data_IF_634645219624
#
_entry.id   IF_634645219624
#
_cell.length_a   1.000
_cell.length_b   1.000
_cell.length_c   1.000
_cell.angle_alpha   90.00
_cell.angle_beta   90.00
_cell.angle_gamma   90.00
#
_symmetry.space_group_name_H-M   'P 1'
#
loop_
_entity.id
_entity.type
_entity.pdbx_description
1 polymer ?
#
# COMPACT_ATOMS: atom_id res chain seq x y z
N UNK A 1 20.10 -18.24 -22.60
CA UNK A 1 19.78 -18.93 -21.34
C UNK A 1 20.62 -19.76 -20.63
N UNK A 2 22.17 -20.35 -21.38
CA UNK A 2 23.22 -21.38 -20.58
C UNK A 2 23.47 -20.34 -19.61
N UNK A 3 24.11 -19.51 -19.74
CA UNK A 3 24.58 -18.73 -18.27
C UNK A 3 23.65 -17.64 -17.43
N UNK A 4 22.51 -18.17 -17.67
CA UNK A 4 22.00 -17.56 -16.49
C UNK A 4 21.66 -18.98 -15.53
N UNK A 5 21.39 -19.98 -16.28
CA UNK A 5 21.80 -21.69 -15.05
C UNK A 5 22.67 -21.43 -14.33
N UNK A 6 24.29 -21.17 -15.17
CA UNK A 6 24.94 -21.55 -14.02
C UNK A 6 25.32 -20.17 -13.36
N UNK A 7 24.95 -19.48 -12.70
CA UNK A 7 24.23 -18.44 -11.94
C UNK A 7 23.64 -18.74 -10.84
N UNK A 8 22.47 -19.24 -11.28
CA UNK A 8 21.71 -19.77 -10.41
C UNK A 8 22.17 -21.41 -9.51
N UNK A 9 22.97 -21.71 -10.26
CA UNK A 9 23.70 -23.16 -9.63
C UNK A 9 24.89 -22.29 -8.39
N UNK A 10 25.81 -21.73 -9.04
CA UNK A 10 26.87 -21.20 -8.04
C UNK A 10 26.36 -20.65 -6.79
N UNK A 11 24.97 -19.67 -6.70
CA UNK A 11 24.46 -19.25 -5.41
C UNK A 11 24.10 -20.19 -4.63
N UNK A 12 23.97 -21.47 -4.60
CA UNK A 12 23.51 -22.46 -3.90
C UNK A 12 23.99 -23.10 -3.11
N UNK A 13 25.48 -23.08 -3.72
CA UNK A 13 26.53 -23.43 -2.95
C UNK A 13 27.60 -22.66 -2.01
N UNK A 14 26.64 -21.30 -1.45
CA UNK A 14 27.33 -20.33 -0.50
C UNK A 14 26.24 -19.91 0.45
N UNK A 15 25.76 -20.87 0.91
CA UNK A 15 25.13 -20.54 2.22
C UNK A 15 24.01 -19.31 2.41
N UNK A 16 23.96 -18.41 1.27
CA UNK A 16 23.39 -17.69 1.70
C UNK A 16 21.51 -17.49 1.98
N UNK A 17 21.40 -17.10 3.03
CA UNK A 17 19.79 -17.34 3.80
C UNK A 17 18.69 -16.57 2.84
N UNK A 18 18.24 -17.51 2.62
CA UNK A 18 16.48 -17.37 2.22
C UNK A 18 15.94 -15.92 2.22
N UNK A 19 16.29 -15.00 3.49
CA UNK A 19 16.60 -13.51 3.41
C UNK A 19 17.12 -12.89 2.76
N UNK A 20 18.29 -13.22 2.18
CA UNK A 20 19.19 -12.64 0.97
C UNK A 20 18.32 -12.36 -0.40
N UNK A 21 17.94 -13.88 -0.71
CA UNK A 21 17.22 -13.57 -1.83
C UNK A 21 15.67 -12.89 -1.94
N UNK A 22 14.76 -13.07 -0.67
CA UNK A 22 13.83 -12.52 -0.27
C UNK A 22 13.63 -10.73 -0.56
N UNK A 23 15.15 -10.42 -0.51
CA UNK A 23 15.49 -9.18 0.15
C UNK A 23 15.30 -8.57 -1.69
N UNK A 24 16.36 -9.17 -2.71
CA UNK A 24 16.20 -9.05 -3.60
C UNK A 24 15.36 -8.84 -4.42
N UNK A 25 14.16 -9.68 -4.27
CA UNK A 25 12.89 -9.91 -4.72
C UNK A 25 12.13 -8.68 -4.19
N UNK A 26 12.32 -8.05 -3.33
CA UNK A 26 11.42 -7.14 -2.69
C UNK A 26 12.59 -5.48 -3.45
N UNK A 27 13.20 -5.96 -4.35
CA UNK A 27 13.76 -4.74 -5.07
C UNK A 27 14.20 -5.42 -6.46
N UNK A 28 12.24 -4.22 -6.87
CA UNK A 28 11.92 -3.85 -8.37
C UNK A 28 11.96 -5.15 -9.24
N UNK A 29 12.13 -6.17 -9.47
CA UNK A 29 12.11 -7.67 -9.94
C UNK A 29 11.03 -8.61 -10.00
N UNK A 30 9.89 -8.71 -10.25
CA UNK A 30 8.91 -9.18 -10.11
C UNK A 30 8.45 -10.02 -11.44
N UNK A 31 8.70 -10.99 -11.78
CA UNK A 31 8.19 -11.28 -13.41
C UNK A 31 6.86 -11.01 -14.16
N UNK A 32 6.70 -10.32 -14.70
CA UNK A 32 5.57 -9.84 -15.38
C UNK A 32 4.10 -10.81 -15.31
N UNK A 33 4.23 -12.15 -14.76
CA UNK A 33 3.09 -12.97 -14.38
C UNK A 33 2.74 -12.62 -13.33
N UNK A 34 3.54 -12.46 -12.15
CA UNK A 34 2.40 -12.48 -10.51
C UNK A 34 1.63 -10.70 -10.88
N UNK A 35 2.79 -9.78 -11.14
CA UNK A 35 1.32 -8.58 -11.52
C UNK A 35 0.46 -8.90 -12.54
N UNK A 36 0.82 -9.77 -13.55
CA UNK A 36 -0.24 -10.44 -14.15
C UNK A 36 -1.49 -10.74 -13.40
N UNK A 37 -1.05 -11.61 -12.85
CA UNK A 37 -2.18 -12.10 -11.72
C UNK A 37 -2.98 -11.39 -10.71
N UNK A 38 -2.27 -10.03 -10.47
CA UNK A 38 -2.77 -9.17 -9.54
C UNK A 38 -3.49 -8.40 -10.40
N UNK A 39 -3.23 -7.61 -11.12
CA UNK A 39 -4.50 -6.71 -12.35
C UNK A 39 -5.62 -7.59 -12.49
N UNK A 40 -5.11 -8.83 -12.31
CA UNK A 40 -6.54 -9.55 -13.10
C UNK A 40 -8.18 -9.72 -11.49
N UNK A 41 -7.44 -8.90 -10.62
CA UNK A 41 -8.86 -9.08 -9.83
C UNK A 41 -8.82 -7.24 -9.33
N UNK A 42 -8.42 -6.56 -10.12
CA UNK A 42 -9.19 -5.34 -10.22
C UNK A 42 -10.17 -4.98 -11.42
N UNK A 43 -11.38 -4.11 -10.75
CA UNK A 43 -12.84 -4.41 -10.88
C UNK A 43 -13.21 -4.26 -12.05
N UNK A 44 -14.49 -4.92 -12.19
CA UNK A 44 -16.20 -5.04 -12.98
C UNK A 44 -15.97 -4.84 -14.48
N UNK A 45 -14.49 -4.90 -15.40
CA UNK A 45 -14.44 -5.02 -16.57
C UNK A 45 -14.07 -6.50 -17.18
N UNK A 46 -13.19 -7.30 -16.24
CA UNK A 46 -12.40 -8.52 -16.18
C UNK A 46 -12.75 -9.33 -15.84
N UNK A 47 -14.10 -9.63 -15.05
CA UNK A 47 -14.62 -11.20 -15.17
C UNK A 47 -14.58 -12.05 -15.49
N UNK A 48 -14.32 -12.16 -16.44
CA UNK A 48 -14.39 -13.01 -17.87
C UNK A 48 -14.00 -13.72 -18.82
N UNK A 49 -12.29 -13.12 -18.76
CA UNK A 49 -11.32 -13.75 -19.90
C UNK A 49 -10.22 -13.65 -19.31
N UNK A 50 -9.55 -14.87 -18.73
CA UNK A 50 -7.87 -14.80 -18.69
C UNK A 50 -7.16 -14.15 -19.66
N UNK A 51 -7.52 -14.53 -20.95
CA UNK A 51 -6.47 -14.42 -22.11
C UNK A 51 -6.30 -12.58 -22.33
N UNK A 52 -7.56 -11.70 -21.91
CA UNK A 52 -7.95 -10.82 -22.30
C UNK A 52 -6.88 -10.09 -21.45
N UNK A 53 -7.30 -10.41 -20.17
CA UNK A 53 -6.26 -9.98 -19.08
C UNK A 53 -4.71 -9.97 -19.00
N UNK A 54 -4.15 -11.13 -19.60
CA UNK A 54 -2.77 -11.20 -19.64
C UNK A 54 -2.22 -10.73 -20.81
N UNK A 55 -3.22 -10.31 -21.54
CA UNK A 55 -3.14 -9.43 -22.67
C UNK A 55 -3.55 -7.94 -22.13
N UNK A 56 -3.80 -7.38 -21.37
CA UNK A 56 -3.45 -6.33 -20.98
C UNK A 56 -2.58 -5.87 -20.26
N UNK A 57 -2.35 -6.77 -19.33
CA UNK A 57 -1.02 -6.83 -18.33
C UNK A 57 0.55 -6.24 -19.40
N UNK A 58 0.39 -7.47 -20.28
CA UNK A 58 1.33 -7.08 -21.30
C UNK A 58 1.58 -6.48 -21.70
N UNK A 59 0.56 -5.39 -22.35
CA UNK A 59 -0.08 -4.40 -22.99
C UNK A 59 0.18 -2.93 -22.14
N UNK A 60 0.19 -3.59 -20.49
CA UNK A 60 0.35 -2.07 -19.58
C UNK A 60 1.81 -1.79 -19.70
N UNK A 61 2.77 -3.17 -19.21
CA UNK A 61 4.17 -3.49 -19.06
C UNK A 61 4.82 -2.87 -20.31
N UNK A 62 4.45 -3.80 -21.64
CA UNK A 62 5.02 -3.41 -22.90
C UNK A 62 4.61 -2.07 -23.21
N UNK A 63 3.54 -1.06 -22.69
CA UNK A 63 3.77 0.24 -22.82
C UNK A 63 4.81 0.92 -22.11
N UNK A 64 4.82 0.59 -21.00
CA UNK A 64 6.07 1.72 -20.52
C UNK A 64 7.08 1.06 -20.41
N UNK A 65 7.41 -0.03 -20.47
CA UNK A 65 9.02 -0.37 -21.09
C UNK A 65 9.49 -0.10 -22.47
N UNK A 66 8.60 0.50 -23.43
CA UNK A 66 8.96 0.75 -24.88
C UNK A 66 9.39 2.29 -24.74
N UNK A 67 8.44 2.94 -23.55
CA UNK A 67 8.72 4.58 -23.46
C UNK A 67 10.07 4.81 -22.26
N UNK A 68 9.74 3.97 -21.39
CA UNK A 68 11.07 4.17 -20.21
C UNK A 68 12.01 3.24 -19.91
N UNK A 69 12.25 1.55 -20.78
CA UNK A 69 12.87 1.12 -20.41
C UNK A 69 12.46 0.13 -19.58
N UNK A 70 13.10 -1.15 -19.62
CA UNK A 70 12.50 -2.14 -18.48
C UNK A 70 13.11 -1.71 -17.13
N UNK A 71 14.14 -0.80 -17.14
CA UNK A 71 14.33 -1.01 -15.82
C UNK A 71 13.59 0.31 -15.06
N UNK A 72 12.68 0.90 -15.68
CA UNK A 72 12.49 1.95 -15.12
C UNK A 72 10.58 1.78 -15.10
N UNK A 73 10.68 1.10 -14.86
CA UNK A 73 8.86 0.03 -14.59
C UNK A 73 8.01 0.69 -13.28
N UNK A 74 7.53 1.47 -12.84
CA UNK A 74 6.88 1.87 -11.40
C UNK A 74 5.54 1.63 -11.60
N UNK A 75 5.23 0.64 -10.48
CA UNK A 75 3.95 0.80 -10.31
C UNK A 75 3.63 1.03 -9.12
N UNK A 76 2.52 1.03 -8.62
CA UNK A 76 1.75 1.71 -7.20
C UNK A 76 1.54 0.34 -6.48
N UNK A 77 1.82 0.84 -4.82
CA UNK A 77 1.97 -0.17 -3.79
C UNK A 77 1.85 0.21 -2.89
N UNK A 78 1.88 -0.18 -1.65
CA UNK A 78 1.02 0.36 -0.79
C UNK A 78 1.82 1.70 -0.02
N UNK A 79 2.82 2.47 0.10
CA UNK A 79 3.49 3.59 0.76
C UNK A 79 3.28 4.57 -0.20
N UNK A 80 3.25 3.90 -2.04
CA UNK A 80 3.63 4.70 -3.24
C UNK A 80 2.45 5.03 -4.07
N UNK A 81 2.05 6.18 -4.60
CA UNK A 81 0.89 6.19 -5.77
C UNK A 81 1.38 6.75 -6.86
N UNK A 82 1.40 5.65 -8.06
CA UNK A 82 1.80 5.66 -9.61
C UNK A 82 0.76 5.76 -10.48
N UNK A 83 0.86 6.71 -10.92
CA UNK A 83 -0.09 6.86 -12.34
C UNK A 83 1.13 7.30 -13.70
N UNK A 84 0.45 6.68 -14.66
CA UNK A 84 1.09 6.77 -15.63
C UNK A 84 -0.11 7.81 -16.40
N UNK A 85 0.35 8.72 -17.83
CA UNK A 85 -1.08 9.70 -18.50
C UNK A 85 -0.31 9.72 -19.71
N UNK A 86 -0.90 10.24 -20.75
CA UNK A 86 0.06 10.64 -21.84
C UNK A 86 0.42 9.59 -23.10
N UNK A 87 -0.32 8.54 -22.94
CA UNK A 87 0.06 7.29 -23.45
C UNK A 87 1.00 6.90 -23.03
N UNK A 88 1.39 6.97 -21.96
CA UNK A 88 2.29 6.27 -20.65
C UNK A 88 3.90 7.22 -20.85
N UNK A 89 3.77 8.32 -21.71
CA UNK A 89 4.80 9.68 -22.18
C UNK A 89 5.23 10.28 -20.73
N UNK A 90 4.03 10.57 -19.78
CA UNK A 90 4.24 11.30 -18.39
C UNK A 90 3.62 10.47 -17.06
N UNK A 91 4.48 10.62 -16.04
CA UNK A 91 4.48 9.38 -14.57
C UNK A 91 4.54 10.57 -13.63
N UNK A 92 3.29 10.32 -12.48
CA UNK A 92 3.67 10.80 -11.13
C UNK A 92 4.04 9.54 -10.21
N UNK A 93 4.67 9.92 -9.64
CA UNK A 93 4.86 9.27 -8.30
C UNK A 93 4.89 9.91 -6.79
N UNK A 94 3.98 9.35 -6.08
CA UNK A 94 3.62 9.90 -4.43
C UNK A 94 4.17 8.77 -3.18
N UNK A 95 5.71 9.51 -2.72
CA UNK A 95 6.00 8.24 -1.68
C UNK A 95 5.51 8.79 -0.35
N UNK A 96 4.52 8.42 -0.14
CA UNK A 96 4.24 8.84 1.38
C UNK A 96 5.32 8.44 2.67
N UNK A 97 6.28 7.67 1.98
CA UNK A 97 7.11 7.47 3.47
C UNK A 97 7.99 8.14 3.32
N UNK A 98 8.45 8.79 1.88
CA UNK A 98 9.28 9.68 2.07
C UNK A 98 9.00 11.10 2.02
N UNK A 99 7.47 11.53 1.80
CA UNK A 99 7.11 12.26 1.62
C UNK A 99 7.51 13.50 0.58
N UNK A 100 7.58 12.82 -0.78
CA UNK A 100 7.94 13.59 -2.17
C UNK A 100 7.24 13.08 -3.34
N UNK A 101 6.97 14.06 -4.18
CA UNK A 101 6.41 13.44 -5.38
C UNK A 101 7.13 13.70 -6.34
N UNK A 102 7.14 12.79 -7.64
CA UNK A 102 8.56 13.27 -8.73
C UNK A 102 7.29 12.99 -9.82
N UNK A 103 7.57 14.38 -10.88
CA UNK A 103 6.30 13.92 -12.04
C UNK A 103 7.22 14.18 -12.96
N UNK A 104 7.23 13.18 -14.04
CA UNK A 104 8.52 13.03 -14.54
C UNK A 104 7.88 12.89 -16.46
N UNK A 105 8.41 13.46 -17.06
CA UNK A 105 7.78 13.20 -18.32
C UNK A 105 9.19 12.45 -19.45
N UNK A 106 8.94 11.47 -20.68
CA UNK A 106 10.01 11.27 -21.70
C UNK A 106 9.51 11.54 -23.28
N UNK A 107 8.37 12.93 -23.29
CA UNK A 107 7.92 13.30 -24.40
C UNK A 107 8.83 13.97 -25.33
N UNK A 108 9.30 13.50 -26.49
CA UNK A 108 10.42 13.51 -27.27
C UNK A 108 9.48 15.23 -27.85
N UNK A 109 8.76 15.53 -27.90
CA UNK A 109 7.79 17.28 -28.26
C UNK A 109 7.59 17.45 -27.56
N UNK A 110 7.77 18.91 -27.09
CA UNK A 110 7.12 19.50 -26.24
C UNK A 110 6.67 19.03 -24.59
N UNK A 111 8.30 18.29 -23.89
CA UNK A 111 8.21 18.41 -22.46
C UNK A 111 7.70 18.88 -21.78
N UNK A 112 7.94 20.11 -21.37
CA UNK A 112 7.34 21.09 -20.80
C UNK A 112 6.06 21.33 -20.39
N UNK A 113 5.52 21.09 -21.94
CA UNK A 113 3.79 21.08 -21.80
C UNK A 113 3.23 19.64 -21.31
N UNK A 114 3.84 19.00 -21.79
CA UNK A 114 3.69 17.19 -21.40
C UNK A 114 3.74 17.39 -20.03
N UNK A 115 5.07 17.88 -19.43
CA UNK A 115 5.18 17.71 -17.82
C UNK A 115 4.44 18.77 -17.13
N UNK A 116 3.99 19.89 -17.62
CA UNK A 116 2.77 21.10 -17.03
C UNK A 116 1.45 20.14 -16.40
N UNK A 117 1.06 19.52 -17.62
CA UNK A 117 0.11 18.95 -17.60
C UNK A 117 0.07 17.34 -16.74
N UNK A 118 0.98 16.94 -16.61
CA UNK A 118 1.35 15.88 -15.59
C UNK A 118 1.25 16.13 -14.36
N UNK A 119 1.98 17.27 -14.04
CA UNK A 119 1.74 18.51 -12.55
C UNK A 119 0.67 18.89 -12.02
N UNK A 120 -0.01 19.05 -13.05
CA UNK A 120 -1.43 19.67 -12.51
C UNK A 120 -2.65 18.29 -12.45
N UNK A 121 -2.52 17.25 -13.61
CA UNK A 121 -3.41 16.19 -13.09
C UNK A 121 -2.85 15.81 -11.92
N UNK A 122 -1.73 15.56 -11.45
CA UNK A 122 -1.35 14.89 -10.10
C UNK A 122 -1.86 15.77 -8.93
N UNK A 123 -1.28 16.80 -8.96
CA UNK A 123 -2.27 17.69 -8.16
C UNK A 123 -3.54 17.55 -7.55
N UNK A 124 -4.47 17.36 -8.98
CA UNK A 124 -5.54 17.80 -8.60
C UNK A 124 -6.63 15.82 -8.41
N UNK A 125 -5.65 15.34 -8.73
CA UNK A 125 -6.34 13.65 -8.69
C UNK A 125 -7.02 13.38 -7.54
N UNK A 126 -8.98 12.99 -7.81
CA UNK A 126 -9.35 13.09 -6.53
C UNK A 126 -8.82 12.11 -5.66
N UNK A 127 -9.54 12.68 -4.23
CA UNK A 127 -9.09 11.79 -3.47
C UNK A 127 -10.27 10.56 -3.39
N UNK A 128 -11.66 10.19 -4.47
CA UNK A 128 -11.96 8.73 -3.98
C UNK A 128 -11.45 7.96 -5.23
N UNK A 129 -10.53 7.03 -5.01
CA UNK A 129 -9.80 5.81 -5.48
C UNK A 129 -10.89 4.99 -7.01
N UNK A 130 -11.82 5.36 -6.40
CA UNK A 130 -13.00 4.65 -7.66
C UNK A 130 -13.21 5.38 -9.37
N UNK A 131 -12.44 6.62 -8.90
CA UNK A 131 -12.70 7.22 -10.32
C UNK A 131 -10.91 7.20 -11.19
N UNK A 132 -9.89 6.40 -9.91
CA UNK A 132 -8.89 6.63 -11.02
C UNK A 132 -8.01 4.69 -11.06
N UNK A 133 -8.18 4.68 -12.62
CA UNK A 133 -7.34 3.37 -13.18
C UNK A 133 -6.09 3.68 -12.94
N UNK A 134 -5.88 3.28 -12.01
CA UNK A 134 -3.82 2.76 -11.83
C UNK A 134 -3.16 2.47 -12.90
N UNK A 135 -3.69 1.63 -13.45
CA UNK A 135 -3.43 0.68 -14.59
C UNK A 135 -3.57 0.96 -15.63
N UNK A 136 -4.01 1.89 -16.24
CA UNK A 136 -3.50 2.27 -17.73
C UNK A 136 -3.01 3.97 -17.63
N UNK A 137 -3.19 4.38 -18.89
CA UNK A 137 -2.63 5.69 -19.23
C UNK A 137 -3.80 6.86 -19.50
N UNK A 138 -5.28 6.54 -19.18
CA UNK A 138 -6.18 7.54 -19.29
C UNK A 138 -6.34 8.51 -18.49
N UNK A 139 -6.76 9.01 -18.78
CA UNK A 139 -7.01 10.13 -18.27
C UNK A 139 -7.61 10.64 -17.05
N UNK A 140 -7.52 11.04 -15.85
CA UNK A 140 -8.23 11.09 -14.99
C UNK A 140 -9.39 12.13 -15.05
N UNK A 141 -10.66 12.20 -14.77
CA UNK A 141 -11.56 13.23 -14.40
C UNK A 141 -11.20 14.25 -13.19
N UNK A 142 -10.70 15.54 -13.42
CA UNK A 142 -10.13 15.98 -12.33
C UNK A 142 -11.43 16.66 -11.69
N UNK A 143 -12.12 16.22 -10.44
CA UNK A 143 -13.20 16.51 -10.05
C UNK A 143 -13.50 16.83 -8.60
N UNK A 144 -13.97 17.13 -7.79
CA UNK A 144 -14.07 16.60 -6.04
C UNK A 144 -12.86 17.29 -5.41
N UNK A 145 -12.78 16.53 -4.38
CA UNK A 145 -11.44 17.24 -3.32
C UNK A 145 -10.47 16.48 -4.05
N UNK A 146 -9.46 17.16 -4.06
CA UNK A 146 -7.86 16.40 -4.42
C UNK A 146 -7.38 15.69 -3.42
N UNK A 147 -6.61 14.52 -3.59
CA UNK A 147 -6.20 13.20 -2.51
C UNK A 147 -5.22 14.50 -1.80
N UNK A 148 -4.23 15.17 -2.80
CA UNK A 148 -3.22 16.07 -2.32
C UNK A 148 -3.32 17.17 -1.39
N UNK A 149 -4.69 17.73 -1.31
CA UNK A 149 -5.21 18.82 -0.63
C UNK A 149 -4.58 19.07 0.49
N UNK A 150 -4.00 20.23 0.71
CA UNK A 150 -3.40 20.40 2.10
C UNK A 150 -1.94 19.92 2.24
N UNK A 151 -1.87 19.28 1.45
CA UNK A 151 -0.07 17.97 1.63
C UNK A 151 0.89 18.74 0.82
N UNK A 152 0.18 19.45 0.13
CA UNK A 152 1.42 19.98 -1.23
C UNK A 152 0.87 21.71 -1.14
N UNK A 153 1.44 22.65 -0.49
CA UNK A 153 1.65 23.69 -0.63
C UNK A 153 2.23 24.27 -1.84
N UNK A 154 1.81 25.42 -2.87
CA UNK A 154 2.34 26.23 -3.63
C UNK A 154 3.60 27.15 -3.11
N UNK A 155 4.71 28.36 -4.36
CA UNK A 155 5.34 28.85 -3.98
C UNK A 155 4.84 30.26 -2.61
N UNK A 156 3.93 30.51 -2.98
CA UNK A 156 2.89 31.15 -1.71
C UNK A 156 2.27 30.55 -0.39
N UNK A 157 2.80 28.94 -0.35
CA UNK A 157 2.31 28.40 0.98
C UNK A 157 0.94 28.48 1.14
N UNK A 158 0.11 28.54 -0.13
CA UNK A 158 -0.98 28.37 0.17
C UNK A 158 -1.52 26.37 -0.80
N UNK A 159 -2.62 25.98 0.06
CA UNK A 159 -2.69 24.25 -0.25
C UNK A 159 -3.34 24.49 -2.13
N UNK A 160 -3.25 23.59 -2.75
CA UNK A 160 -3.92 23.76 -3.83
C UNK A 160 -5.07 22.83 -3.95
N UNK A 161 -6.28 23.39 -4.35
CA UNK A 161 -7.57 22.55 -4.63
C UNK A 161 -8.16 22.77 -6.00
N UNK A 162 -7.56 24.25 -6.42
CA UNK A 162 -8.26 24.72 -7.92
C UNK A 162 -7.56 24.71 -9.29
N UNK A 163 -8.13 24.11 -10.24
CA UNK A 163 -7.19 24.34 -11.37
C UNK A 163 -6.53 25.76 -11.70
N UNK A 164 -6.85 26.52 -11.31
CA UNK A 164 -6.03 27.99 -11.87
C UNK A 164 -4.44 27.95 -10.61
N UNK A 165 -4.94 27.40 -9.43
CA UNK A 165 -3.96 27.99 -8.50
C UNK A 165 -2.44 26.70 -9.13
N UNK A 166 -3.08 25.40 -9.60
CA UNK A 166 -2.50 24.43 -9.58
C UNK A 166 -1.51 24.77 -11.00
N UNK A 167 -2.07 25.61 -11.84
CA UNK A 167 -1.83 25.80 -13.48
C UNK A 167 -0.11 26.53 -12.55
N UNK A 168 -0.67 27.92 -12.00
CA UNK A 168 0.22 28.86 -11.74
C UNK A 168 1.91 28.16 -10.53
N UNK A 169 0.85 26.89 -10.31
CA UNK A 169 2.56 26.28 -9.59
C UNK A 169 3.19 25.44 -10.51
N UNK A 170 2.48 24.68 -11.29
CA UNK A 170 2.98 23.95 -12.38
C UNK A 170 4.03 25.02 -13.49
N UNK A 171 3.73 26.31 -13.45
CA UNK A 171 4.53 27.12 -13.93
C UNK A 171 5.56 27.61 -13.68
N UNK A 172 5.52 27.71 -12.17
CA UNK A 172 6.81 28.22 -11.17
C UNK A 172 7.56 26.91 -11.24
N UNK A 173 7.11 25.49 -11.13
CA UNK A 173 8.07 24.38 -10.93
C UNK A 173 8.81 24.35 -12.51
N UNK A 174 8.50 24.58 -13.14
CA UNK A 174 9.28 24.28 -14.55
C UNK A 174 9.78 25.86 -15.22
N UNK A 175 9.81 26.49 -14.15
CA UNK A 175 10.09 27.88 -14.57
C UNK A 175 12.15 27.60 -13.53
N UNK A 176 11.91 27.15 -12.37
CA UNK A 176 12.38 27.44 -11.32
C UNK A 176 13.30 25.76 -10.74
N UNK A 177 12.34 24.86 -10.80
CA UNK A 177 12.61 23.67 -10.19
C UNK A 177 13.11 22.32 -11.09
N UNK A 178 12.59 22.83 -12.95
CA UNK A 178 13.02 21.95 -13.52
C UNK A 178 14.55 21.21 -13.77
N UNK A 179 14.29 19.98 -13.24
CA UNK A 179 15.48 19.14 -13.81
C UNK A 179 15.08 17.75 -15.04
N UNK A 180 16.69 17.62 -15.38
CA UNK A 180 16.62 16.75 -16.69
C UNK A 180 17.34 15.33 -16.14
N UNK A 181 17.25 13.87 -16.33
CA UNK A 181 18.12 12.66 -16.19
C UNK A 181 18.27 12.03 -17.50
N UNK A 182 18.95 11.34 -17.67
CA UNK A 182 18.95 9.79 -19.04
C UNK A 182 18.57 8.89 -18.25
N UNK A 183 17.46 8.87 -19.09
CA UNK A 183 16.74 7.49 -18.69
C UNK A 183 16.55 6.45 -20.30
N UNK A 184 17.12 4.76 -20.41
CA UNK A 184 17.18 4.41 -21.25
C UNK A 184 17.43 5.11 -22.68
N UNK A 185 17.85 6.02 -23.11
CA UNK A 185 18.83 6.43 -24.29
C UNK A 185 18.06 8.06 -24.72
N UNK A 186 16.67 8.10 -23.63
CA UNK A 186 16.45 9.26 -23.87
C UNK A 186 16.60 10.10 -22.70
N UNK A 187 16.09 11.45 -22.86
CA UNK A 187 15.88 12.57 -22.04
C UNK A 187 14.88 12.12 -21.04
N UNK A 188 14.42 12.17 -19.82
CA UNK A 188 13.58 12.64 -18.86
C UNK A 188 13.41 13.67 -18.01
N UNK A 189 12.44 15.07 -18.01
CA UNK A 189 12.22 16.12 -18.09
C UNK A 189 11.28 15.74 -16.47
N UNK A 190 11.66 15.92 -15.46
CA UNK A 190 11.21 16.14 -13.83
C UNK A 190 11.14 17.42 -13.02
N UNK A 191 10.17 17.12 -12.33
CA UNK A 191 10.11 17.72 -11.14
C UNK A 191 10.14 16.85 -9.64
N UNK A 192 10.56 17.49 -8.56
CA UNK A 192 10.62 16.81 -7.01
C UNK A 192 9.41 17.94 -6.45
N UNK A 193 8.44 17.04 -5.83
CA UNK A 193 7.59 18.69 -5.15
C UNK A 193 7.73 17.58 -3.76
N UNK A 194 8.12 18.64 -2.49
CA UNK A 194 7.97 18.18 -1.09
C UNK A 194 6.74 17.88 -0.89
N UNK A 195 5.92 16.84 0.16
CA UNK A 195 4.94 16.96 1.12
C UNK A 195 5.28 17.87 2.41
N UNK A 196 3.96 18.25 2.88
CA UNK A 196 4.26 19.56 3.75
C UNK A 196 4.64 18.01 5.19
N UNK A 197 6.01 18.58 6.10
CA UNK A 197 6.25 18.01 7.41
C UNK A 197 5.35 17.51 7.62
N UNK A 198 4.15 18.04 7.99
CA UNK A 198 2.92 17.06 8.96
C UNK A 198 1.75 16.39 7.94
N UNK A 199 2.22 16.27 6.76
CA UNK A 199 1.42 15.71 6.17
C UNK A 199 0.67 14.17 6.13
N UNK A 200 1.28 13.28 7.60
CA UNK A 200 0.56 12.21 8.05
C UNK A 200 -0.46 12.37 8.82
N UNK A 201 -0.35 13.46 9.33
CA UNK A 201 -1.68 14.08 10.29
C UNK A 201 -2.88 14.42 9.16
N UNK A 202 -2.30 14.86 8.66
CA UNK A 202 -3.52 15.46 7.61
C UNK A 202 -3.97 14.86 7.21
N UNK A 203 -3.46 13.66 6.60
CA UNK A 203 -3.97 12.23 5.92
C UNK A 203 -5.06 11.43 7.10
N UNK A 204 -4.21 11.11 8.39
CA UNK A 204 -4.99 10.98 9.25
C UNK A 204 -6.30 11.20 9.59
N UNK A 205 -6.50 12.63 9.87
CA UNK A 205 -7.18 13.22 10.45
C UNK A 205 -8.96 13.63 9.27
N UNK A 206 -8.32 13.20 7.94
CA UNK A 206 -9.10 12.71 7.12
C UNK A 206 -10.62 11.51 7.29
N UNK A 207 -9.13 10.10 7.62
CA UNK A 207 -10.30 9.28 8.33
C UNK A 207 -11.03 9.37 9.73
N UNK A 208 -10.90 10.19 10.16
CA UNK A 208 -10.93 10.47 12.07
C UNK A 208 -12.43 9.71 12.21
N UNK A 209 -13.70 10.08 11.71
CA UNK A 209 -14.90 9.88 11.65
C UNK A 209 -15.05 8.72 11.43
N UNK A 210 -14.30 7.80 10.46
CA UNK A 210 -14.72 6.68 9.73
C UNK A 210 -13.78 5.96 11.35
N UNK A 211 -12.38 6.13 11.27
CA UNK A 211 -12.12 5.44 12.42
C UNK A 211 -13.05 5.30 13.83
N UNK A 212 -13.49 6.25 14.21
CA UNK A 212 -13.64 6.29 15.48
C UNK A 212 -15.32 5.51 15.09
N UNK A 213 -16.23 5.94 14.01
CA UNK A 213 -17.23 4.83 14.08
C UNK A 213 -16.94 3.36 14.17
N UNK A 214 -16.14 2.79 13.44
CA UNK A 214 -15.16 1.38 13.21
C UNK A 214 -14.63 1.11 15.07
N UNK A 215 -14.23 1.97 15.47
CA UNK A 215 -13.41 1.74 16.56
C UNK A 215 -14.84 1.29 17.79
N UNK A 216 -15.78 2.11 18.22
CA UNK A 216 -17.05 2.16 18.40
C UNK A 216 -17.75 0.84 17.84
N UNK A 217 -17.91 0.56 17.05
CA UNK A 217 -18.73 -0.56 15.88
C UNK A 217 -17.91 -1.96 17.14
N UNK A 218 -16.90 -2.03 16.46
CA UNK A 218 -16.17 -3.29 16.47
C UNK A 218 -15.34 -3.51 17.91
N UNK A 219 -15.43 -2.45 18.76
CA UNK A 219 -14.23 -2.43 20.38
C UNK A 219 -13.31 -2.55 20.28
N UNK A 220 -12.61 -1.82 19.26
CA UNK A 220 -11.35 -2.13 18.69
C UNK A 220 -10.83 -0.85 18.99
N UNK A 221 -9.36 -0.34 20.18
CA UNK A 221 -9.03 0.99 20.32
C UNK A 221 -8.70 1.85 18.73
N UNK A 222 -9.10 3.23 18.80
CA UNK A 222 -8.67 4.13 17.96
C UNK A 222 -7.04 4.28 17.77
N UNK A 223 -6.50 4.17 18.13
CA UNK A 223 -4.87 4.48 18.33
C UNK A 223 -4.50 3.14 17.88
N UNK A 224 -5.06 2.08 17.76
CA UNK A 224 -4.38 0.76 16.85
C UNK A 224 -4.75 0.95 15.64
N UNK A 225 -6.29 1.38 15.15
CA UNK A 225 -6.88 1.31 13.59
C UNK A 225 -5.95 2.20 13.07
N UNK A 226 -5.45 3.51 13.94
CA UNK A 226 -4.42 4.43 13.67
C UNK A 226 -3.16 3.86 13.08
N UNK A 227 -2.63 3.19 13.91
CA UNK A 227 -1.37 2.43 13.71
C UNK A 227 -1.04 1.47 12.40
N UNK A 228 -2.18 0.20 12.42
CA UNK A 228 -2.51 -0.55 11.14
C UNK A 228 -2.71 0.06 9.61
N UNK A 229 -3.31 1.05 9.81
CA UNK A 229 -3.09 2.44 8.65
C UNK A 229 -2.09 2.57 7.80
N UNK A 230 -1.33 3.45 8.99
CA UNK A 230 -0.26 4.03 9.02
C UNK A 230 1.00 2.73 8.77
N UNK A 231 0.54 1.87 8.96
CA UNK A 231 1.67 0.63 8.74
C UNK A 231 1.50 -0.13 7.41
N UNK A 232 0.25 -0.03 6.86
CA UNK A 232 0.09 -0.84 5.90
C UNK A 232 -0.48 0.19 4.61
N UNK A 233 -0.43 0.94 4.92
CA UNK A 233 -0.92 2.22 3.80
C UNK A 233 -0.05 3.67 3.63
N UNK A 234 0.68 4.17 4.40
CA UNK A 234 0.90 5.23 5.12
C UNK A 234 -0.18 6.13 4.80
N UNK A 235 -1.54 6.00 5.23
CA UNK A 235 -2.69 6.32 5.19
C UNK A 235 -2.65 7.05 3.07
N UNK A 236 -2.34 5.86 2.27
CA UNK A 236 -2.99 5.51 0.55
C UNK A 236 -3.88 5.16 0.79
N UNK A 237 -4.97 6.13 0.28
CA UNK A 237 -6.08 4.93 -0.28
C UNK A 237 -6.22 4.27 -1.45
N UNK A 238 -5.10 4.97 -2.20
CA UNK A 238 -4.74 3.93 -3.09
C UNK A 238 -3.93 3.08 -3.40
N UNK A 239 -3.46 2.09 -2.12
CA UNK A 239 -2.86 1.43 -2.03
C UNK A 239 -3.31 0.01 -2.16
N UNK A 240 -2.31 -0.88 -2.86
CA UNK A 240 -2.35 -2.05 -3.27
C UNK A 240 -0.92 -2.77 -3.05
N UNK A 241 -1.24 -3.91 -2.60
CA UNK A 241 0.02 -4.67 -2.58
C UNK A 241 0.12 -6.14 -3.45
N UNK A 242 1.17 -6.79 -3.54
CA UNK A 242 1.49 -8.03 -4.47
C UNK A 242 1.13 -9.06 -4.29
N UNK A 243 0.57 -9.03 -2.52
CA UNK A 243 -0.40 -9.92 -2.41
C UNK A 243 -1.84 -10.21 -2.69
N UNK A 244 -2.45 -9.14 -3.39
CA UNK A 244 -3.65 -8.61 -3.50
C UNK A 244 -4.43 -8.18 -2.23
N UNK A 245 -3.76 -7.68 -1.52
CA UNK A 245 -4.25 -6.61 -0.39
C UNK A 245 -4.76 -5.00 -0.93
N UNK A 246 -5.92 -4.69 -0.35
CA UNK A 246 -6.32 -3.02 -1.17
C UNK A 246 -6.84 -2.21 0.21
N UNK A 247 -6.07 -1.04 -0.70
CA UNK A 247 -6.47 0.60 0.49
C UNK A 247 -6.38 0.58 2.21
N UNK A 248 -6.45 1.39 2.56
CA UNK A 248 -5.89 2.00 3.57
C UNK A 248 -5.56 0.60 4.65
N UNK A 249 -6.33 -0.43 4.66
CA UNK A 249 -5.77 -1.28 5.99
C UNK A 249 -5.44 -2.69 5.12
N UNK A 250 -5.04 -2.77 4.01
CA UNK A 250 -4.03 -3.27 3.53
C UNK A 250 -5.39 -5.05 2.99
N UNK A 251 -6.64 -5.07 3.38
CA UNK A 251 -7.23 -6.15 3.36
C UNK A 251 -7.48 -7.27 2.01
N UNK A 252 -7.08 -8.44 2.55
CA UNK A 252 -7.07 -9.73 1.56
C UNK A 252 -8.25 -9.70 1.28
N UNK A 253 -8.85 -9.75 -0.03
CA UNK A 253 -10.39 -10.29 -0.32
C UNK A 253 -10.49 -12.12 0.26
N UNK A 254 -9.84 -12.76 -0.15
CA UNK A 254 -10.23 -14.42 -0.27
C UNK A 254 -9.67 -14.36 1.14
N UNK A 255 -9.19 -13.87 2.11
CA UNK A 255 -8.71 -14.27 3.47
C UNK A 255 -9.75 -13.73 4.56
N UNK A 256 -8.97 -12.11 4.75
CA UNK A 256 -9.99 -11.30 6.05
C UNK A 256 -10.73 -11.29 5.43
N UNK A 257 -11.00 -10.60 4.39
CA UNK A 257 -12.52 -9.93 3.77
C UNK A 257 -13.43 -11.28 3.32
N UNK A 258 -12.99 -12.15 2.94
CA UNK A 258 -14.17 -13.34 2.66
C UNK A 258 -14.48 -13.84 4.71
N UNK A 259 -13.97 -13.79 5.55
CA UNK A 259 -13.65 -14.21 7.17
C UNK A 259 -15.02 -12.82 7.42
N UNK A 260 -14.52 -11.70 7.38
CA UNK A 260 -15.55 -10.55 7.44
C UNK A 260 -17.12 -10.66 7.03
N UNK A 261 -16.90 -10.63 5.39
CA UNK A 261 -17.93 -11.00 4.55
C UNK A 261 -18.99 -12.38 5.24
N UNK A 262 -18.47 -13.64 5.52
CA UNK A 262 -19.21 -14.45 6.18
C UNK A 262 -19.61 -14.76 7.86
N UNK A 263 -19.03 -13.79 8.50
CA UNK A 263 -18.82 -13.94 10.27
C UNK A 263 -19.44 -12.91 10.57
N UNK A 264 -19.20 -11.66 10.02
CA UNK A 264 -19.71 -10.39 10.28
C UNK A 264 -21.12 -9.82 9.49
N UNK A 265 -20.58 -9.71 8.09
CA UNK A 265 -21.62 -9.10 7.89
C UNK A 265 -22.76 -10.30 7.07
N UNK A 266 -23.02 -11.24 7.61
CA UNK A 266 -23.66 -12.21 7.29
C UNK A 266 -23.59 -12.04 5.40
N UNK A 267 -22.93 -12.34 4.49
CA UNK A 267 -22.55 -12.19 3.19
C UNK A 267 -21.57 -13.59 2.38
N UNK A 268 -22.11 -14.19 1.32
CA UNK A 268 -21.61 -15.08 0.49
C UNK A 268 -20.29 -14.58 -0.11
N UNK A 269 -19.38 -14.84 -0.20
CA UNK A 269 -18.19 -14.38 -1.54
C UNK A 269 -16.90 -13.76 -0.90
N UNK A 270 -16.74 -12.91 -0.99
CA UNK A 270 -15.61 -12.03 -0.40
C UNK A 270 -15.64 -10.31 -1.67
N UNK A 271 -15.40 -9.32 -0.77
CA UNK A 271 -15.27 -7.99 -1.66
C UNK A 271 -14.91 -7.91 -2.56
N UNK A 272 -15.45 -7.34 -3.32
CA UNK A 272 -14.63 -6.89 -4.53
C UNK A 272 -13.38 -5.40 -4.48
N UNK A 273 -12.28 -5.60 -4.79
CA UNK A 273 -11.39 -4.52 -4.93
C UNK A 273 -12.11 -3.23 -4.78
N UNK A 274 -12.88 -2.57 -5.91
CA UNK A 274 -13.33 -1.39 -5.68
C UNK A 274 -14.27 -1.09 -4.53
N UNK A 275 -15.11 -2.03 -3.68
CA UNK A 275 -15.15 -2.29 -2.40
C UNK A 275 -14.43 -1.91 -1.32
N UNK A 276 -13.61 -2.66 -1.27
CA UNK A 276 -12.21 -2.25 -0.59
C UNK A 276 -10.90 -0.86 -0.56
N UNK A 277 -11.45 -0.47 -1.77
CA UNK A 277 -10.55 1.17 -2.74
C UNK A 277 -11.99 2.19 -1.69
N UNK A 278 -12.71 1.82 -0.95
CA UNK A 278 -13.65 2.79 -0.58
C UNK A 278 -13.20 2.58 0.94
N UNK A 279 -12.56 3.98 1.17
CA UNK A 279 -12.28 3.90 2.44
C UNK A 279 -12.92 3.53 3.31
N UNK A 280 -14.39 4.25 3.57
CA UNK A 280 -15.18 3.47 4.80
C UNK A 280 -15.26 2.20 4.75
N UNK A 281 -16.04 1.50 3.62
CA UNK A 281 -15.34 0.03 3.62
C UNK A 281 -14.33 -0.57 3.79
N UNK A 282 -13.34 -0.01 3.75
CA UNK A 282 -11.62 -0.40 3.97
C UNK A 282 -11.55 -0.74 5.37
N UNK A 283 -11.73 -0.02 6.21
CA UNK A 283 -11.86 0.66 7.29
C UNK A 283 -12.67 -0.33 8.19
N UNK A 284 -13.80 -0.08 8.01
CA UNK A 284 -14.72 -1.14 8.35
C UNK A 284 -14.64 -2.46 8.24
N UNK A 285 -13.80 -2.92 7.07
CA UNK A 285 -13.42 -4.48 7.04
C UNK A 285 -12.82 -5.01 7.92
N UNK A 286 -11.37 -4.50 7.91
CA UNK A 286 -10.07 -4.03 8.43
C UNK A 286 -10.21 -3.99 10.11
N UNK A 287 -10.90 -3.12 10.64
CA UNK A 287 -11.39 -3.68 11.70
C UNK A 287 -12.01 -4.33 12.35
N UNK A 288 -13.79 -4.92 11.54
CA UNK A 288 -13.91 -5.89 11.56
C UNK A 288 -13.39 -7.15 11.50
N UNK A 289 -12.57 -7.16 11.11
CA UNK A 289 -11.48 -8.61 11.45
C UNK A 289 -10.69 -8.40 12.42
N UNK A 290 -10.56 -7.55 12.69
CA UNK A 290 -9.75 -7.41 14.39
C UNK A 290 -10.74 -8.13 15.38
N UNK A 291 -11.81 -7.45 15.11
CA UNK A 291 -13.13 -8.01 15.99
C UNK A 291 -13.47 -9.43 16.02
N UNK A 292 -13.10 -10.40 14.41
CA UNK A 292 -12.98 -11.81 14.47
C UNK A 292 -11.67 -12.39 14.85
N UNK A 293 -10.52 -11.62 15.10
CA UNK A 293 -9.69 -12.05 15.94
C UNK A 293 -9.71 -12.28 17.37
N UNK A 294 -10.35 -11.37 17.94
CA UNK A 294 -10.39 -10.71 18.98
C UNK A 294 -11.26 -11.94 19.82
N UNK A 295 -12.80 -12.20 19.36
CA UNK A 295 -13.76 -12.76 19.89
C UNK A 295 -13.93 -14.01 19.11
N UNK A 296 -13.33 -14.72 18.31
CA UNK A 296 -13.08 -15.88 18.01
C UNK A 296 -11.91 -16.51 18.05
N UNK A 297 -10.74 -16.24 16.85
CA UNK A 297 -9.85 -16.35 16.91
C UNK A 297 -8.73 -16.76 17.79
N UNK A 298 -8.78 -15.37 19.14
CA UNK A 298 -7.66 -16.03 20.05
C UNK A 298 -8.38 -14.98 21.47
N UNK A 299 -9.71 -15.64 21.00
CA UNK A 299 -10.85 -15.71 22.38
C UNK A 299 -10.28 -15.91 23.57
N UNK A 300 -9.39 -17.00 23.50
CA UNK A 300 -9.08 -17.73 24.75
C UNK A 300 -7.47 -16.78 25.25
N UNK A 301 -6.98 -16.31 24.71
CA UNK A 301 -6.06 -15.26 25.34
C UNK A 301 -6.64 -14.50 26.62
N UNK A 302 -6.06 -14.53 28.10
CA UNK A 302 -7.07 -13.79 28.88
C UNK A 302 -6.02 -12.49 29.00
N UNK A 303 -4.71 -12.34 28.98
CA UNK A 303 -4.18 -11.12 29.27
C UNK A 303 -4.84 -9.72 28.11
N UNK A 304 -5.28 -8.41 28.69
CA UNK A 304 -5.53 -8.00 27.21
C UNK A 304 -4.55 -7.61 26.66
N UNK A 305 -3.28 -6.86 27.23
CA UNK A 305 -1.64 -7.15 26.23
C UNK A 305 -1.33 -7.55 25.68
N UNK A 306 -1.53 -9.35 25.86
CA UNK A 306 -1.09 -10.12 25.13
C UNK A 306 -2.11 -10.65 23.94
N UNK A 307 -3.41 -10.45 24.27
CA UNK A 307 -4.46 -10.33 23.09
C UNK A 307 -4.14 -9.37 21.95
N UNK A 308 -4.14 -8.18 23.04
CA UNK A 308 -3.43 -7.24 21.70
C UNK A 308 -2.42 -7.37 20.53
N UNK A 309 -1.02 -7.69 21.41
CA UNK A 309 0.31 -8.68 20.67
C UNK A 309 -0.16 -9.27 19.43
N UNK A 310 -0.98 -10.40 20.27
CA UNK A 310 -1.52 -11.37 19.11
C UNK A 310 -2.28 -11.57 18.03
N UNK A 311 -3.06 -10.13 18.44
CA UNK A 311 -3.90 -9.73 17.29
C UNK A 311 -2.73 -9.08 16.12
N UNK A 312 -2.34 -7.98 16.88
CA UNK A 312 -1.51 -7.28 15.71
C UNK A 312 -0.32 -8.03 14.66
N UNK A 313 -0.09 -9.49 15.54
CA UNK A 313 0.85 -10.65 14.88
C UNK A 313 -0.27 -11.28 14.07
N UNK A 314 -1.11 -11.69 14.17
CA UNK A 314 -2.16 -12.88 13.36
C UNK A 314 -2.46 -11.49 12.30
N UNK A 315 -2.73 -10.55 12.44
CA UNK A 315 -3.25 -9.45 11.06
C UNK A 315 -2.60 -9.48 9.98
N UNK A 316 -0.95 -9.76 9.91
CA UNK A 316 -0.26 -9.51 9.31
C UNK A 316 0.50 -11.26 8.68
N UNK A 317 0.51 -11.98 10.16
CA UNK A 317 1.25 -13.40 10.00
C UNK A 317 0.06 -14.66 9.85
N UNK A 318 -1.30 -14.28 10.04
CA UNK A 318 -2.44 -15.36 10.44
C UNK A 318 -2.48 -15.57 11.71
N UNK A 319 -3.06 -16.19 12.32
CA UNK A 319 -3.78 -16.73 13.75
C UNK A 319 -2.64 -18.25 13.95
N UNK A 320 -2.63 -18.46 12.73
CA UNK A 320 -1.45 -20.48 12.65
C UNK A 320 -0.20 -19.84 13.21
N UNK A 321 0.43 -18.86 12.06
CA UNK A 321 1.95 -17.95 12.38
C UNK A 321 1.81 -18.11 14.21
N UNK A 322 1.19 -17.27 14.89
CA UNK A 322 1.23 -16.64 16.57
C UNK A 322 1.11 -18.03 16.92
N UNK A 323 -0.25 -18.96 16.85
CA UNK A 323 -0.04 -20.34 17.46
C UNK A 323 1.08 -21.17 17.19
N UNK A 324 1.63 -21.38 15.86
CA UNK A 324 2.98 -22.09 15.38
C UNK A 324 4.29 -21.70 16.34
N UNK A 325 3.88 -20.00 17.19
CA UNK A 325 5.40 -19.19 17.48
C UNK A 325 5.87 -20.35 18.90
N UNK A 326 4.46 -20.48 19.72
CA UNK A 326 4.43 -21.15 20.93
C UNK A 326 4.50 -23.25 20.86
N UNK A 327 3.18 -23.36 20.13
CA UNK A 327 3.32 -24.54 19.47
C UNK A 327 3.02 -24.96 18.42
N UNK A 328 3.80 -25.70 17.54
CA UNK A 328 3.63 -25.92 16.03
C UNK A 328 2.84 -26.95 16.15
N UNK A 329 2.46 -27.94 17.15
CA UNK A 329 2.08 -29.32 16.87
C UNK A 329 0.10 -29.30 17.38
N UNK A 330 -0.05 -28.42 18.74
CA UNK A 330 -0.73 -28.10 19.44
C UNK A 330 -1.03 -26.77 19.52
N UNK A 331 -2.57 -26.83 19.10
CA UNK A 331 -2.73 -25.32 19.25
C UNK A 331 -3.82 -25.40 20.64
N UNK A 332 -4.13 -25.62 21.31
CA UNK A 332 -4.62 -25.94 22.67
C UNK A 332 -3.78 -25.75 23.84
N UNK A 333 -2.39 -26.27 23.42
CA UNK A 333 -1.07 -26.34 24.09
C UNK A 333 -0.87 -24.66 23.89
N UNK A 334 -0.70 -24.43 22.39
CA UNK A 334 0.24 -23.21 22.24
C UNK A 334 -0.68 -22.00 23.82
N UNK A 335 -1.72 -22.07 22.85
CA UNK A 335 -3.05 -21.53 23.74
C UNK A 335 -2.42 -21.18 25.45
N UNK A 336 -2.47 -22.43 25.83
CA UNK A 336 -1.74 -22.16 27.32
C UNK A 336 -0.70 -21.85 27.42
N UNK A 337 0.18 -22.38 26.93
CA UNK A 337 1.97 -21.52 26.30
C UNK A 337 1.74 -19.78 26.46
N UNK A 338 0.70 -19.24 25.50
CA UNK A 338 0.34 -18.09 26.13
C UNK A 338 0.27 -17.05 26.70
N UNK A 339 -0.71 -17.99 27.56
CA UNK A 339 -1.72 -17.82 29.18
C UNK A 339 -0.77 -17.47 29.75
N UNK A 340 0.67 -18.40 29.87
CA UNK A 340 1.56 -18.66 31.22
C UNK A 340 2.44 -17.63 30.94
N UNK A 341 2.82 -17.48 29.76
CA UNK A 341 3.59 -16.15 29.87
C UNK A 341 3.15 -14.83 30.02
N UNK A 342 3.89 -13.99 30.41
CA UNK A 342 4.02 -12.89 30.44
C UNK A 342 3.89 -11.71 29.30
N UNK A 343 3.11 -10.64 29.50
CA UNK A 343 2.87 -9.93 28.16
C UNK A 343 4.28 -9.64 27.21
N UNK A 344 5.48 -9.05 28.13
CA UNK A 344 6.73 -9.00 27.45
C UNK A 344 7.69 -9.84 27.02
N UNK A 345 7.12 -11.17 27.27
CA UNK A 345 7.62 -12.77 27.35
C UNK A 345 7.16 -12.97 25.36
N UNK A 346 5.37 -12.75 25.55
CA UNK A 346 4.68 -12.97 24.41
C UNK A 346 5.29 -12.15 23.34
N UNK A 347 5.77 -11.05 23.63
CA UNK A 347 6.34 -9.87 22.91
C UNK A 347 7.40 -10.27 22.04
N UNK A 348 7.95 -10.51 22.84
CA UNK A 348 9.37 -10.95 22.13
C UNK A 348 9.54 -12.25 21.74
N UNK A 349 9.05 -13.30 22.12
CA UNK A 349 8.62 -14.42 21.47
C UNK A 349 8.23 -14.24 19.82
N UNK A 350 7.14 -13.34 19.93
CA UNK A 350 6.25 -13.06 18.49
C UNK A 350 7.23 -12.53 17.25
N UNK A 351 8.24 -11.53 18.33
CA UNK A 351 8.98 -10.36 17.35
C UNK A 351 10.36 -11.68 16.67
N UNK A 352 10.71 -11.98 17.89
CA UNK A 352 11.97 -13.15 17.88
C UNK A 352 11.64 -14.41 16.78
N UNK A 353 10.46 -15.00 17.22
CA UNK A 353 10.37 -16.78 17.12
C UNK A 353 9.32 -16.88 15.91
N UNK A 354 8.49 -15.84 15.52
CA UNK A 354 7.42 -16.01 14.86
C UNK A 354 7.70 -16.60 13.54
N UNK A 355 7.21 -17.73 12.48
CA UNK A 355 7.75 -18.24 10.86
C UNK A 355 8.02 -17.25 10.13
N UNK A 356 7.38 -16.06 10.30
CA UNK A 356 7.22 -15.37 8.95
C UNK A 356 8.46 -13.71 9.87
N UNK A 357 9.25 -13.10 8.97
CA UNK A 357 10.32 -12.10 9.67
C UNK A 357 9.39 -11.03 9.03
N UNK A 358 7.92 -10.88 8.19
CA UNK A 358 7.37 -9.46 8.18
C UNK A 358 6.71 -9.46 9.13
N UNK A 359 6.00 -10.39 9.98
CA UNK A 359 5.23 -10.80 11.28
C UNK A 359 6.15 -10.37 12.14
N UNK A 360 7.28 -10.53 12.49
CA UNK A 360 8.12 -10.15 13.57
C UNK A 360 8.37 -8.37 13.39
N UNK A 361 8.50 -8.08 12.53
CA UNK A 361 8.62 -6.49 12.30
C UNK A 361 7.61 -5.30 12.17
N UNK A 362 6.48 -6.13 11.66
CA UNK A 362 5.16 -5.57 11.81
C UNK A 362 4.53 -4.88 13.27
N UNK A 363 4.67 -6.76 14.29
CA UNK A 363 4.49 -6.00 15.51
C UNK A 363 4.75 -5.24 16.06
N UNK A 364 6.46 -5.13 15.99
CA UNK A 364 7.36 -4.18 16.66
C UNK A 364 6.71 -2.85 15.99
N UNK A 365 6.57 -1.99 14.63
CA UNK A 365 5.93 -1.33 13.54
C UNK A 365 4.71 -0.92 14.42
N UNK A 366 3.78 -1.57 14.28
CA UNK A 366 2.66 -1.45 15.00
C UNK A 366 2.55 -0.78 16.02
N UNK A 367 3.09 -1.18 17.06
CA UNK A 367 3.45 -0.97 18.55
C UNK A 367 4.03 0.33 18.96
N UNK A 368 4.92 0.52 17.82
CA UNK A 368 5.93 2.16 17.95
C UNK A 368 4.68 2.57 17.65
N UNK A 369 4.12 2.64 16.32
CA UNK A 369 2.91 3.66 16.07
C UNK A 369 1.70 4.17 16.62
N UNK A 370 1.91 2.79 17.49
CA UNK A 370 0.45 3.20 18.23
C UNK A 370 0.92 4.19 19.51
N UNK A 371 2.03 4.16 20.26
CA UNK A 371 3.52 4.99 21.11
C UNK A 371 2.91 6.57 20.69
N UNK A 372 3.41 6.45 19.25
CA UNK A 372 3.36 7.48 18.33
C UNK A 372 2.42 8.76 18.71
N UNK A 373 1.27 8.02 18.34
CA UNK A 373 -0.38 8.54 18.45
C UNK A 373 -0.80 8.97 19.62
N UNK A 374 -0.60 7.93 20.68
CA UNK A 374 -0.77 8.28 22.22
C UNK A 374 0.14 9.36 22.82
N UNK A 375 1.10 9.38 22.45
CA UNK A 375 2.40 10.92 22.83
C UNK A 375 2.22 12.48 21.69
N UNK A 376 1.06 12.02 21.05
CA UNK A 376 1.16 13.48 19.63
C UNK A 376 2.10 13.70 19.12
N UNK A 377 3.17 12.31 18.56
CA UNK A 377 4.09 12.59 18.02
C UNK A 377 3.93 12.06 16.44
N UNK A 378 2.49 11.78 15.90
CA UNK A 378 2.21 12.09 14.34
C UNK A 378 2.58 12.99 13.81
#
# INVERSE_FOLDING_TARGET
MKKLAYFLTAMMLVGCSREFVESIYDINYEPTNRFAKNLAQLPGQFEKDTMALDALINSFSGNIEKRWGSREIKVAGKSNYVKYIDNYLSRSEVDFQKGTIIVETVSPTDPKLHLKNAIITTLLTPDDPAHVDLFSSKSIKLEGRPFLYQQVVDQDNKPIQWSWRANQFADYLIANKLKVKDVDFKKAYYVEIPLVENQVEIRGYKYADIVRRASRKYDIPEDLIYAIIKTESSFNPYAVSWANAYGLMQVVPKTAGRDVFKLVKKRSGEPSPEYLFNPENNIDAGTAYFYILKNRYLKDVEHPLTLEYTMISAYNGGTGGVLNTFNRYDRKRAMRDINSLQPNQVFWALTNKHPKAEARRYLEKVTNYKKDFNSGKT
#
